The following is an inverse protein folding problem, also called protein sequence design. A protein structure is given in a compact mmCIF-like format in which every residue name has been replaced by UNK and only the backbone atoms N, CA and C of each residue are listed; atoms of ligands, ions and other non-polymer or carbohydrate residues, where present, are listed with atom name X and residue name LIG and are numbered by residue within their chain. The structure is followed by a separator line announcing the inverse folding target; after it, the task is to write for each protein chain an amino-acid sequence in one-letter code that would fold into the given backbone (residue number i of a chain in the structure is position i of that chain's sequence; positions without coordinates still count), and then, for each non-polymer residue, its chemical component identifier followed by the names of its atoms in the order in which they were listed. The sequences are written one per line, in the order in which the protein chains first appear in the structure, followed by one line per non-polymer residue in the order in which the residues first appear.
data_IF_609281251312
#
_entry.id   IF_609281251312
#
_cell.length_a   1.000
_cell.length_b   1.000
_cell.length_c   1.000
_cell.angle_alpha   90.00
_cell.angle_beta   90.00
_cell.angle_gamma   90.00
#
_symmetry.space_group_name_H-M   'P 1'
#
loop_
_entity.id
_entity.type
_entity.pdbx_description
1 polymer ?
#
# COMPACT_ATOMS: atom_id res chain seq x y z
N UNK A 1 -1.72 12.17 -6.20
CA UNK A 1 -2.69 11.41 -6.46
C UNK A 1 -2.55 10.88 -4.89
N UNK A 2 -3.39 10.14 -4.13
CA UNK A 2 -4.10 9.56 -3.07
C UNK A 2 -3.73 8.00 -3.35
N UNK A 3 -3.29 7.41 -2.24
CA UNK A 3 -3.97 5.97 -1.61
C UNK A 3 -4.53 5.45 -0.68
N UNK A 4 -5.93 5.48 -1.13
CA UNK A 4 -6.88 4.64 0.17
C UNK A 4 -6.30 3.27 0.16
N UNK A 5 -6.36 3.06 1.75
CA UNK A 5 -5.90 1.81 2.65
C UNK A 5 -7.30 1.49 3.21
N UNK A 6 -7.72 0.81 2.80
CA UNK A 6 -9.07 -0.02 3.60
C UNK A 6 -8.39 -1.59 3.98
N UNK A 7 -8.29 -1.66 5.80
CA UNK A 7 -7.95 -3.04 5.91
C UNK A 7 -9.19 -3.69 6.10
N UNK A 8 -9.07 -5.06 5.52
CA UNK A 8 -10.10 -5.64 5.50
C UNK A 8 -9.99 -7.10 6.06
N UNK A 9 -9.34 -7.72 7.12
CA UNK A 9 -8.55 -8.59 7.65
C UNK A 9 -9.11 -9.02 8.66
N UNK A 10 -10.19 -8.38 9.64
CA UNK A 10 -10.49 -8.63 11.14
C UNK A 10 -11.84 -8.06 10.98
N UNK A 11 -12.95 -9.37 11.62
CA UNK A 11 -14.20 -8.62 11.99
C UNK A 11 -14.18 -8.07 13.58
N UNK A 12 -13.55 -8.26 14.20
CA UNK A 12 -13.45 -7.71 15.65
C UNK A 12 -12.17 -6.83 15.58
N UNK A 13 -11.92 -6.08 14.64
CA UNK A 13 -11.38 -4.48 14.50
C UNK A 13 -12.07 -3.74 13.71
N UNK A 14 -12.42 -2.78 13.98
CA UNK A 14 -12.81 -1.48 13.40
C UNK A 14 -12.57 -1.71 11.97
N UNK A 15 -12.91 -1.03 10.88
CA UNK A 15 -11.98 -0.86 9.59
C UNK A 15 -11.15 0.15 9.76
N UNK A 16 -9.95 0.37 9.20
CA UNK A 16 -8.95 1.05 9.43
C UNK A 16 -8.78 1.70 7.33
N UNK A 17 -9.44 3.31 8.24
CA UNK A 17 -9.15 3.71 6.22
C UNK A 17 -7.96 4.60 7.12
N UNK A 18 -6.85 4.76 5.83
CA UNK A 18 -5.77 5.47 5.39
C UNK A 18 -5.86 6.25 4.27
N UNK A 19 -5.53 7.47 4.39
CA UNK A 19 -5.05 8.33 3.17
C UNK A 19 -3.73 8.72 2.80
N UNK A 20 -3.06 8.40 1.76
CA UNK A 20 -1.81 8.70 1.84
C UNK A 20 -1.65 9.56 0.37
N UNK A 21 -0.72 10.81 0.65
CA UNK A 21 -0.76 11.87 -0.67
C UNK A 21 0.75 10.84 -1.25
N UNK A 22 0.19 10.89 -2.39
CA UNK A 22 1.50 9.51 -3.00
C UNK A 22 1.76 10.51 -4.56
N UNK A 23 3.79 10.22 -4.84
CA UNK A 23 3.90 10.58 -6.07
C UNK A 23 3.69 8.89 -6.91
N UNK A 24 4.00 7.87 -6.94
CA UNK A 24 4.10 6.70 -7.18
C UNK A 24 3.43 6.00 -6.27
N UNK A 25 3.18 4.61 -7.16
CA UNK A 25 2.60 3.52 -6.42
C UNK A 25 2.90 2.24 -7.72
N UNK A 26 3.93 1.23 -6.89
CA UNK A 26 4.23 -0.07 -8.09
C UNK A 26 3.46 -1.32 -7.02
N UNK A 27 3.22 -2.33 -8.31
CA UNK A 27 2.73 -3.27 -7.39
C UNK A 27 3.89 -4.82 -7.58
N UNK A 28 4.03 -5.21 -6.53
CA UNK A 28 5.24 -6.20 -6.67
C UNK A 28 4.25 -7.80 -6.07
N UNK A 29 4.39 -8.76 -7.18
CA UNK A 29 4.10 -10.32 -6.73
C UNK A 29 4.96 -11.22 -5.63
N UNK A 30 6.42 -10.62 -5.86
CA UNK A 30 7.19 -11.17 -4.76
C UNK A 30 8.00 -10.09 -4.63
N UNK A 31 8.70 -9.79 -3.56
CA UNK A 31 9.60 -8.98 -2.93
C UNK A 31 10.61 -9.42 -2.32
N UNK A 32 11.87 -9.80 -2.42
CA UNK A 32 12.73 -10.01 -1.52
C UNK A 32 13.16 -9.42 -0.99
N UNK A 33 13.36 -9.60 0.31
CA UNK A 33 13.64 -8.19 1.53
C UNK A 33 15.49 -8.92 1.75
N UNK A 34 17.00 -7.92 1.81
CA UNK A 34 17.69 -8.01 2.03
C UNK A 34 18.34 -8.35 3.47
N UNK A 35 16.90 -8.25 4.53
CA UNK A 35 17.36 -8.34 5.41
C UNK A 35 17.37 -9.75 6.37
N UNK A 36 16.35 -10.67 5.75
CA UNK A 36 17.05 -11.60 6.30
C UNK A 36 16.64 -12.90 4.83
N UNK A 37 18.01 -13.75 4.36
CA UNK A 37 18.32 -14.61 3.43
C UNK A 37 16.86 -15.58 3.65
N UNK A 38 16.43 -15.70 2.86
CA UNK A 38 14.99 -16.61 2.63
C UNK A 38 13.76 -15.79 2.73
N UNK A 39 13.09 -14.76 3.22
CA UNK A 39 11.91 -14.44 3.24
C UNK A 39 11.78 -13.71 2.23
N UNK A 40 10.63 -13.79 1.64
CA UNK A 40 9.77 -13.07 0.49
C UNK A 40 8.54 -12.45 1.32
N UNK A 41 8.39 -11.17 1.17
CA UNK A 41 6.98 -10.51 1.60
C UNK A 41 6.25 -10.75 0.12
N UNK A 42 5.02 -11.31 -0.02
CA UNK A 42 4.42 -12.24 -1.04
C UNK A 42 3.85 -10.42 -1.49
N UNK A 43 2.62 -10.60 -2.23
CA UNK A 43 2.02 -9.41 -2.73
C UNK A 43 2.09 -8.13 -1.69
N UNK A 44 2.79 -6.98 -2.48
CA UNK A 44 3.29 -5.73 -1.88
C UNK A 44 2.89 -4.77 -2.53
N UNK A 45 2.63 -3.61 -2.61
CA UNK A 45 2.80 -1.79 -2.82
C UNK A 45 4.10 -1.30 -2.11
N UNK A 46 4.38 -0.75 -2.97
CA UNK A 46 5.26 -0.13 -2.82
C UNK A 46 4.88 1.60 -3.18
N UNK A 47 4.84 2.31 -2.53
CA UNK A 47 4.25 3.50 -2.36
C UNK A 47 5.32 4.63 -1.95
N UNK A 48 5.47 5.62 -2.89
CA UNK A 48 6.26 6.57 -2.64
C UNK A 48 5.41 8.20 -2.20
N UNK A 49 5.86 8.09 -0.92
CA UNK A 49 4.75 8.93 -0.26
C UNK A 49 5.05 10.91 -0.29
N UNK A 50 4.84 11.51 -0.39
CA UNK A 50 4.73 13.12 -0.90
C UNK A 50 4.97 13.91 0.58
N UNK A 51 4.29 13.20 1.64
CA UNK A 51 4.69 13.93 2.79
C UNK A 51 5.70 13.08 3.71
N UNK A 52 6.74 12.54 3.17
CA UNK A 52 7.93 11.89 4.19
C UNK A 52 9.11 12.25 3.67
N UNK A 53 9.87 12.63 4.60
CA UNK A 53 11.33 12.99 4.45
C UNK A 53 11.99 11.94 3.34
N UNK A 54 12.91 12.40 2.36
CA UNK A 54 13.17 12.15 1.20
C UNK A 54 14.04 10.67 1.31
N UNK A 55 14.72 10.60 2.74
CA UNK A 55 15.29 9.26 3.21
C UNK A 55 14.78 8.02 3.30
N UNK A 56 13.53 8.17 3.70
CA UNK A 56 12.17 7.20 3.93
C UNK A 56 10.95 7.26 3.27
N UNK A 57 11.65 7.67 1.43
CA UNK A 57 10.33 8.31 0.95
C UNK A 57 9.48 6.83 -0.26
N UNK A 58 9.88 5.59 0.26
CA UNK A 58 9.56 4.25 0.04
C UNK A 58 8.53 4.12 1.28
N UNK A 59 7.61 3.64 1.09
CA UNK A 59 6.43 2.66 1.77
C UNK A 59 6.02 1.43 1.62
N UNK A 60 6.76 -0.08 2.01
CA UNK A 60 5.91 -0.72 1.40
C UNK A 60 4.56 -1.48 2.30
N UNK A 61 3.84 -1.88 1.88
CA UNK A 61 2.24 -2.37 2.12
C UNK A 61 2.62 -4.07 1.74
N UNK A 62 2.73 -4.79 2.57
CA UNK A 62 2.29 -6.33 2.51
C UNK A 62 0.65 -6.45 2.54
N UNK A 63 0.41 -6.86 1.13
CA UNK A 63 -1.00 -7.00 1.28
C UNK A 63 -1.98 -8.47 1.73
N UNK A 64 -2.39 -8.08 2.84
CA UNK A 64 -2.90 -9.30 3.40
C UNK A 64 -4.73 -9.31 2.91
N UNK A 65 -5.15 -10.55 3.01
CA UNK A 65 -6.33 -11.11 2.64
C UNK A 65 -7.53 -10.03 3.30
N UNK A 66 -8.32 -9.26 2.19
CA UNK A 66 -9.51 -8.71 2.31
C UNK A 66 -9.27 -7.21 2.30
N UNK A 67 -7.78 -7.32 2.66
CA UNK A 67 -7.66 -5.76 2.34
C UNK A 67 -7.38 -5.31 0.59
N UNK A 68 -7.82 -3.49 0.83
CA UNK A 68 -8.60 -2.94 -0.49
C UNK A 68 -7.72 -1.84 -1.32
N UNK A 69 -6.90 -1.85 -1.71
CA UNK A 69 -5.73 -0.44 -1.92
C UNK A 69 -6.13 0.28 -2.94
N UNK A 70 -6.52 2.11 -2.91
CA UNK A 70 -7.10 2.58 -4.60
C UNK A 70 -6.69 3.60 -4.54
N UNK A 71 -6.21 3.42 -5.39
CA UNK A 71 -5.60 5.03 -6.66
C UNK A 71 -6.01 5.68 -6.64
N UNK A 72 -6.20 7.10 -6.33
CA UNK A 72 -7.41 7.94 -6.17
C UNK A 72 -6.76 9.19 -7.10
N UNK A 73 -7.29 9.87 -8.08
CA UNK A 73 -7.06 10.91 -8.31
C UNK A 73 -7.10 12.37 -7.52
N UNK A 74 -6.70 13.49 -7.64
CA UNK A 74 -6.54 14.51 -7.01
C UNK A 74 -8.10 15.02 -6.70
N UNK A 75 -9.03 14.52 -7.85
CA UNK A 75 -10.45 14.61 -7.57
C UNK A 75 -11.31 13.42 -6.82
N UNK A 76 -10.22 12.85 -6.58
CA UNK A 76 -10.97 11.56 -5.80
C UNK A 76 -11.41 10.42 -6.41
N UNK A 77 -11.81 10.29 -7.68
CA UNK A 77 -11.91 9.44 -8.70
C UNK A 77 -10.95 8.05 -8.37
N UNK A 78 -11.19 6.95 -8.70
CA UNK A 78 -10.57 5.72 -8.38
C UNK A 78 -9.89 5.86 -9.92
N UNK A 79 -8.62 5.54 -9.53
CA UNK A 79 -7.87 5.47 -10.79
C UNK A 79 -7.23 3.57 -10.91
N UNK A 80 -7.42 3.62 -9.93
CA UNK A 80 -6.81 2.22 -9.70
C UNK A 80 -6.72 1.53 -8.33
N UNK A 81 -7.27 -0.08 -8.43
CA UNK A 81 -7.62 -0.30 -7.27
C UNK A 81 -6.78 -1.78 -7.11
N UNK A 82 -6.48 -2.49 -6.23
CA UNK A 82 -5.60 -3.79 -5.83
C UNK A 82 -6.26 -3.86 -4.73
N UNK A 83 -6.53 -5.89 -4.40
CA UNK A 83 -6.92 -6.33 -4.07
C UNK A 83 -6.73 -7.57 -3.78
N UNK A 84 -6.85 -8.15 -2.15
CA UNK A 84 -6.14 -9.74 -2.36
C UNK A 84 -7.32 -10.22 -1.28
#
# INVERSE_FOLDING_TARGET
MYLQVLHGGDPKRKPKEEIIKISKVKYVEDLSVGCKAGETLGRCLIVSAIDQPALYSEIIFQMEDGDVYRVLSESGAILKEYKK
#
